data_IF_180260201937
#
_entry.id   IF_180260201937
#
_cell.length_a   1.000
_cell.length_b   1.000
_cell.length_c   1.000
_cell.angle_alpha   90.00
_cell.angle_beta   90.00
_cell.angle_gamma   90.00
#
_symmetry.space_group_name_H-M   'P 1'
#
loop_
_entity.id
_entity.type
_entity.pdbx_description
1 polymer ?
#
# COMPACT_ATOMS: atom_id res chain seq x y z
N UNK A 1 5.92 -4.87 9.83
CA UNK A 1 6.19 -5.21 7.72
C UNK A 1 6.59 -3.50 7.13
N UNK A 2 6.42 -2.58 7.61
CA UNK A 2 6.51 -1.39 6.44
C UNK A 2 7.94 -1.06 6.82
N UNK A 3 8.73 -1.08 8.13
CA UNK A 3 10.48 -0.64 8.22
C UNK A 3 11.25 -1.34 7.76
N UNK A 4 10.94 -2.96 7.27
CA UNK A 4 11.69 -3.87 7.32
C UNK A 4 12.56 -4.03 5.66
N UNK A 5 11.40 -3.48 4.52
CA UNK A 5 11.46 -3.59 3.30
C UNK A 5 11.75 -2.48 2.37
N UNK A 6 12.46 -2.15 1.70
CA UNK A 6 12.66 -0.53 0.89
C UNK A 6 11.39 -0.92 0.04
N UNK A 7 10.56 -0.01 -0.33
CA UNK A 7 9.78 0.09 -1.46
C UNK A 7 9.54 -0.78 -3.01
N UNK A 8 11.23 -0.55 -3.22
CA UNK A 8 11.43 -0.91 -4.79
C UNK A 8 11.25 -2.46 -4.58
N UNK A 9 11.92 -3.61 -3.31
CA UNK A 9 11.45 -5.06 -3.20
C UNK A 9 9.76 -5.31 -3.77
N UNK A 10 8.99 -4.14 -3.75
CA UNK A 10 7.12 -4.79 -3.60
C UNK A 10 6.88 -4.35 -5.14
N UNK A 11 7.83 -3.65 -5.86
CA UNK A 11 7.63 -2.88 -7.10
C UNK A 11 7.35 -4.52 -8.30
N UNK A 12 8.16 -5.76 -8.07
CA UNK A 12 7.79 -6.89 -9.26
C UNK A 12 6.45 -7.13 -8.41
N UNK A 13 5.75 -7.21 -7.50
CA UNK A 13 4.39 -7.28 -7.42
C UNK A 13 3.22 -7.06 -8.21
N UNK A 14 3.47 -5.84 -8.58
CA UNK A 14 2.66 -5.02 -9.50
C UNK A 14 2.94 -5.11 -10.90
N UNK A 15 3.93 -5.01 -11.35
CA UNK A 15 4.81 -5.59 -12.75
C UNK A 15 4.18 -6.64 -12.91
N UNK A 16 4.22 -8.16 -12.07
CA UNK A 16 3.62 -9.23 -12.31
C UNK A 16 1.99 -9.22 -12.49
N UNK A 17 1.27 -8.48 -11.82
CA UNK A 17 -0.39 -8.58 -11.82
C UNK A 17 -0.31 -7.94 -12.82
N UNK A 18 -0.02 -6.52 -13.28
CA UNK A 18 0.01 -6.34 -14.74
C UNK A 18 -0.14 -6.83 -15.99
N UNK A 19 1.14 -7.55 -16.05
CA UNK A 19 1.61 -8.80 -17.25
C UNK A 19 0.31 -9.56 -17.09
N UNK A 20 0.59 -10.53 -16.20
CA UNK A 20 -0.62 -11.95 -15.52
C UNK A 20 -1.80 -11.36 -16.57
N UNK A 21 -2.62 -10.37 -15.93
CA UNK A 21 -3.86 -9.49 -15.81
C UNK A 21 -4.08 -9.23 -17.70
N UNK A 22 -2.82 -8.77 -18.15
CA UNK A 22 -2.58 -8.51 -19.83
C UNK A 22 -2.71 -9.71 -20.19
N UNK A 23 -1.79 -10.77 -20.46
CA UNK A 23 -1.49 -12.04 -20.93
C UNK A 23 -2.91 -12.95 -20.63
N UNK A 24 -3.84 -13.03 -19.76
CA UNK A 24 -4.96 -13.52 -19.19
C UNK A 24 -6.07 -12.94 -19.91
N UNK A 25 -6.18 -12.03 -20.25
CA UNK A 25 -7.26 -11.14 -20.62
C UNK A 25 -8.17 -10.35 -19.37
N UNK A 26 -7.75 -10.20 -18.36
CA UNK A 26 -8.68 -9.75 -17.51
C UNK A 26 -9.63 -8.30 -18.22
N UNK A 27 -10.16 -8.22 -17.74
CA UNK A 27 -11.13 -6.71 -18.16
C UNK A 27 -11.15 -5.79 -17.68
N UNK A 28 -10.87 -6.38 -16.31
CA UNK A 28 -11.10 -5.01 -14.99
C UNK A 28 -10.31 -5.20 -13.81
N UNK A 29 -9.68 -4.54 -12.83
CA UNK A 29 -8.56 -4.58 -11.73
C UNK A 29 -8.88 -3.92 -10.55
N UNK A 30 -9.65 -4.43 -9.80
CA UNK A 30 -9.80 -3.63 -8.37
C UNK A 30 -8.34 -3.69 -7.18
N UNK A 31 -7.90 -2.53 -7.62
CA UNK A 31 -6.59 -2.62 -6.65
C UNK A 31 -6.90 -1.56 -5.40
N UNK A 32 -6.04 -2.46 -4.18
CA UNK A 32 -6.54 -1.92 -2.69
C UNK A 32 -5.41 -1.04 -2.43
N UNK A 33 -4.92 0.32 -2.89
CA UNK A 33 -4.07 0.52 -1.88
C UNK A 33 -4.01 1.41 -0.62
N UNK A 34 -3.35 2.27 -0.03
CA UNK A 34 -3.06 3.05 1.20
C UNK A 34 -2.90 4.38 0.84
N UNK A 35 -3.42 5.28 1.39
CA UNK A 35 -3.89 6.72 1.24
C UNK A 35 -2.78 7.42 1.39
N UNK A 36 -1.52 6.96 1.78
CA UNK A 36 -0.32 7.83 2.48
C UNK A 36 0.94 7.44 0.81
N UNK A 37 0.00 8.13 0.26
CA UNK A 37 0.47 7.57 -1.25
C UNK A 37 0.77 9.11 -2.35
N UNK A 38 0.99 10.59 -1.32
CA UNK A 38 1.48 11.21 -1.88
C UNK A 38 2.66 11.83 -2.51
N UNK A 39 2.75 12.81 -3.36
CA UNK A 39 4.20 13.26 -4.04
C UNK A 39 5.24 13.20 -3.09
N UNK A 40 4.98 13.88 -1.73
CA UNK A 40 5.60 14.24 -0.93
C UNK A 40 5.57 13.81 0.58
N UNK A 41 5.04 12.64 0.58
CA UNK A 41 4.67 12.18 1.72
C UNK A 41 6.02 11.11 2.27
N UNK A 42 6.52 11.30 3.09
CA UNK A 42 7.73 10.72 3.57
C UNK A 42 7.69 9.17 3.80
N UNK A 43 6.31 8.69 4.27
CA UNK A 43 5.88 7.11 4.28
C UNK A 43 7.05 6.28 3.18
N UNK A 44 7.43 5.13 4.02
CA UNK A 44 8.58 4.70 2.95
C UNK A 44 7.96 3.86 1.70
N UNK A 45 6.85 3.18 1.93
CA UNK A 45 6.10 3.04 0.93
C UNK A 45 5.01 3.69 0.02
N UNK A 46 5.23 4.76 0.21
CA UNK A 46 4.17 6.33 -0.46
C UNK A 46 5.12 6.00 -2.30
N UNK A 47 6.28 5.37 -2.51
CA UNK A 47 6.52 5.25 -3.55
C UNK A 47 6.05 4.06 -4.44
N UNK A 48 6.05 2.98 -3.82
CA UNK A 48 5.03 2.03 -4.62
C UNK A 48 3.88 2.38 -4.78
N UNK A 49 3.01 3.06 -4.02
CA UNK A 49 1.99 3.02 -4.20
C UNK A 49 1.60 3.92 -5.63
N UNK A 50 2.25 4.62 -5.26
CA UNK A 50 2.36 6.26 -6.64
C UNK A 50 2.75 5.37 -7.72
N UNK A 51 3.85 4.85 -7.58
CA UNK A 51 3.82 3.59 -8.85
C UNK A 51 2.68 2.64 -9.03
N UNK A 52 1.97 2.16 -8.19
CA UNK A 52 1.69 1.11 -8.67
C UNK A 52 -0.10 1.83 -9.42
N UNK A 53 -0.64 3.03 -9.20
CA UNK A 53 -1.79 3.63 -9.90
C UNK A 53 -1.32 4.25 -11.02
N UNK A 54 0.04 4.53 -11.02
CA UNK A 54 0.32 4.94 -12.49
C UNK A 54 1.26 3.96 -13.44
N UNK A 55 0.88 2.81 -13.06
CA UNK A 55 0.98 1.60 -14.07
C UNK A 55 0.12 1.16 -14.53
N UNK A 56 -0.85 1.19 -13.70
CA UNK A 56 -2.43 0.54 -13.62
C UNK A 56 -2.84 1.44 -14.69
N UNK A 57 -2.93 2.74 -14.60
CA UNK A 57 -3.26 4.32 -15.74
C UNK A 57 -2.52 3.62 -16.92
N UNK A 58 -1.22 3.40 -17.30
CA UNK A 58 -0.74 3.20 -18.11
C UNK A 58 -0.82 1.65 -19.16
N UNK A 59 -1.76 1.46 -18.47
CA UNK A 59 -1.94 -0.55 -18.57
C UNK A 59 -2.73 -0.87 -19.73
N UNK A 60 -3.51 -0.07 -20.04
CA UNK A 60 -4.68 0.39 -20.67
C UNK A 60 -6.17 -0.66 -20.73
N UNK A 61 -5.84 -1.28 -19.01
CA UNK A 61 -7.05 -2.42 -18.39
C UNK A 61 -7.42 -1.35 -17.45
N UNK A 62 -9.02 -1.65 -17.57
CA UNK A 62 -9.95 -0.48 -17.02
C UNK A 62 -9.56 -1.03 -15.44
N UNK A 63 -9.78 -0.09 -14.49
CA UNK A 63 -9.44 -0.24 -13.37
C UNK A 63 -10.13 0.82 -12.19
N UNK A 64 -10.26 0.19 -10.65
CA UNK A 64 -11.13 0.76 -9.30
C UNK A 64 -9.84 1.35 -8.77
N UNK A 65 -9.62 1.81 -8.18
CA UNK A 65 -8.15 2.40 -7.64
C UNK A 65 -8.73 2.68 -6.11
N UNK A 66 -9.06 1.84 -4.98
CA UNK A 66 -9.52 1.77 -3.77
C UNK A 66 -8.32 1.75 -2.54
N UNK A 67 -8.56 3.40 -2.23
CA UNK A 67 -7.22 3.74 -1.19
C UNK A 67 -8.37 3.91 -0.04
N UNK A 68 -7.16 2.64 0.90
CA UNK A 68 -7.42 2.65 2.65
C UNK A 68 -6.66 3.44 3.77
N UNK A 69 -7.45 3.72 4.79
CA UNK A 69 -7.11 4.53 5.79
C UNK A 69 -6.28 3.35 6.36
N UNK A 70 -5.66 3.79 7.43
CA UNK A 70 -5.04 3.53 8.59
C UNK A 70 -5.41 2.37 9.27
N UNK A 71 -5.38 1.00 9.50
CA UNK A 71 -5.92 0.34 10.66
C UNK A 71 -6.01 0.15 11.14
N UNK A 72 -7.59 -0.02 12.30
CA UNK A 72 -7.50 -0.18 13.65
C UNK A 72 -7.36 -1.06 14.16
N UNK A 73 -6.96 -2.15 13.57
CA UNK A 73 -7.20 -3.40 13.93
C UNK A 73 -5.86 -4.17 15.03
N UNK A 74 -4.95 -3.24 14.25
CA UNK A 74 -2.91 -3.42 15.19
C UNK A 74 -3.28 -2.77 16.81
N UNK A 75 -4.57 -1.68 16.55
CA UNK A 75 -4.26 -1.16 18.57
C UNK A 75 -4.82 -2.45 19.54
N UNK A 76 -5.35 -3.34 19.49
CA UNK A 76 -6.35 -4.17 20.41
C UNK A 76 -5.18 -4.98 20.93
N UNK A 77 -4.05 -5.69 19.96
CA UNK A 77 -3.02 -5.83 20.51
C UNK A 77 -2.20 -5.32 20.62
N UNK A 78 -2.02 -4.21 20.82
CA UNK A 78 -1.33 -3.22 20.80
C UNK A 78 -0.95 -2.39 22.67
N UNK A 79 -2.57 -2.97 23.10
CA UNK A 79 -3.19 -1.98 24.18
C UNK A 79 -2.06 -3.14 25.80
N UNK A 80 -1.79 -4.06 26.13
CA UNK A 80 -1.00 -4.74 26.91
C UNK A 80 0.47 -3.88 26.89
N UNK A 81 1.28 -3.04 25.73
CA UNK A 81 2.34 -2.46 25.68
C UNK A 81 2.07 -1.31 26.60
N UNK A 82 1.25 -0.44 25.88
CA UNK A 82 0.20 0.55 25.98
C UNK A 82 0.12 0.60 27.16
N UNK A 83 -0.91 -0.28 28.12
CA UNK A 83 -1.09 -0.25 29.55
C UNK A 83 -0.01 -0.31 30.04
N UNK A 84 0.99 -1.08 29.72
CA UNK A 84 2.79 -1.14 30.88
C UNK A 84 3.26 0.11 30.67
N UNK A 85 3.37 0.76 29.78
CA UNK A 85 3.78 2.21 29.39
C UNK A 85 3.44 3.18 30.13
N UNK A 86 1.91 3.20 30.29
CA UNK A 86 1.05 3.86 30.73
C UNK A 86 1.31 5.29 29.71
N UNK A 87 1.56 5.48 28.36
CA UNK A 87 1.89 5.81 27.41
C UNK A 87 1.48 5.65 25.87
N UNK A 88 0.85 6.61 25.19
CA UNK A 88 0.70 6.68 23.60
C UNK A 88 1.71 7.28 23.34
N UNK A 89 3.13 6.50 22.44
CA UNK A 89 4.39 7.12 21.85
C UNK A 89 4.16 6.99 20.17
N UNK A 90 3.47 6.86 19.43
CA UNK A 90 3.69 7.18 18.18
C UNK A 90 4.05 9.03 17.85
N UNK A 91 5.00 9.11 17.18
CA UNK A 91 6.16 10.56 16.66
C UNK A 91 4.78 11.62 16.39
N UNK A 92 4.84 12.20 17.28
CA UNK A 92 4.25 13.68 16.75
C UNK A 92 5.00 14.44 15.35
#
# INVERSE_FOLDING_TARGET
PSIIHPSFKRIPEVENLVYAAKQSGVAHIIFIGYYADQHNNPFHMSPYFGYAARLLATSGIDYTYVRMAMYMDPLKPYLPELMNMHKLIYPA
#
